data_IF_203157662181
#
_entry.id   IF_203157662181
#
_cell.length_a   1.000
_cell.length_b   1.000
_cell.length_c   1.000
_cell.angle_alpha   90.00
_cell.angle_beta   90.00
_cell.angle_gamma   90.00
#
_symmetry.space_group_name_H-M   'P 1'
#
loop_
_entity.id
_entity.type
_entity.pdbx_description
1 polymer ?
#
# COMPACT_ATOMS: atom_id res chain seq x y z
N UNK A 1 6.01 -11.87 17.37
CA UNK A 1 5.64 -13.10 18.26
C UNK A 1 4.85 -14.11 17.62
N UNK A 2 3.73 -13.97 16.74
CA UNK A 2 3.27 -15.01 15.81
C UNK A 2 4.03 -15.27 14.29
N UNK A 3 4.48 -14.30 13.62
CA UNK A 3 5.97 -14.64 12.72
C UNK A 3 7.01 -15.75 12.79
N UNK A 4 7.65 -15.33 14.81
CA UNK A 4 8.27 -16.21 14.89
C UNK A 4 8.01 -17.43 15.17
N UNK A 5 6.90 -17.82 15.79
CA UNK A 5 6.38 -19.11 16.07
C UNK A 5 6.04 -19.93 15.18
N UNK A 6 5.55 -18.74 13.96
CA UNK A 6 5.05 -19.61 12.71
C UNK A 6 6.73 -20.40 12.42
N UNK A 7 7.56 -19.95 11.90
CA UNK A 7 8.81 -20.09 11.91
C UNK A 7 9.66 -20.77 12.57
N UNK A 8 9.28 -21.14 13.86
CA UNK A 8 10.25 -22.15 14.43
C UNK A 8 9.16 -23.43 14.86
N UNK A 9 8.03 -23.55 14.17
CA UNK A 9 7.23 -24.80 14.25
C UNK A 9 6.65 -25.16 12.76
N UNK A 10 7.51 -24.47 11.93
CA UNK A 10 7.38 -24.85 10.41
C UNK A 10 7.31 -26.06 9.94
N UNK A 11 6.33 -27.00 9.50
CA UNK A 11 6.06 -27.97 8.49
C UNK A 11 6.75 -28.07 7.17
N UNK A 12 6.60 -29.28 6.74
CA UNK A 12 7.43 -29.22 5.19
C UNK A 12 6.11 -29.05 4.61
N UNK A 13 6.67 -28.59 3.12
CA UNK A 13 5.62 -27.81 2.48
C UNK A 13 6.17 -28.69 0.54
N UNK A 14 4.86 -29.43 0.53
CA UNK A 14 4.92 -29.81 -0.87
C UNK A 14 4.67 -28.79 -1.81
N UNK A 15 5.86 -28.82 -2.54
CA UNK A 15 5.63 -27.42 -3.77
C UNK A 15 4.86 -28.01 -5.04
N UNK A 16 4.79 -29.44 -5.40
CA UNK A 16 4.24 -29.73 -6.12
C UNK A 16 2.31 -29.54 -6.42
N UNK A 17 1.68 -29.22 -7.66
CA UNK A 17 0.22 -29.35 -7.62
C UNK A 17 -0.28 -29.62 -9.29
N UNK A 18 -1.17 -30.74 -9.03
CA UNK A 18 -1.59 -30.97 -10.15
C UNK A 18 -2.58 -30.22 -11.01
N UNK A 19 -2.08 -29.38 -11.67
CA UNK A 19 -2.94 -28.26 -12.48
C UNK A 19 -2.39 -28.49 -13.78
N UNK A 20 -3.67 -28.22 -14.96
CA UNK A 20 -3.24 -27.70 -15.93
C UNK A 20 -2.49 -26.99 -16.57
N UNK A 21 -2.54 -25.63 -15.67
CA UNK A 21 -1.60 -24.32 -15.54
C UNK A 21 -0.63 -23.81 -14.75
N UNK A 22 0.45 -23.42 -15.02
CA UNK A 22 1.57 -23.19 -14.09
C UNK A 22 3.00 -23.37 -14.94
N UNK A 23 3.76 -23.19 -13.96
CA UNK A 23 5.22 -23.43 -13.99
C UNK A 23 5.78 -24.98 -13.14
N UNK A 24 5.46 -25.49 -14.83
CA UNK A 24 6.16 -27.16 -14.75
C UNK A 24 7.80 -27.23 -13.81
N UNK A 25 7.40 -28.41 -13.20
CA UNK A 25 8.74 -28.43 -12.33
C UNK A 25 9.64 -29.23 -13.40
N UNK A 26 11.11 -28.66 -13.24
CA UNK A 26 12.12 -28.25 -14.01
C UNK A 26 12.71 -29.57 -13.52
N UNK A 27 12.22 -30.88 -13.02
CA UNK A 27 12.79 -32.26 -12.71
C UNK A 27 12.30 -33.37 -13.38
N UNK A 28 13.77 -34.18 -13.96
CA UNK A 28 13.50 -35.03 -14.96
C UNK A 28 14.25 -36.36 -14.38
N UNK A 29 13.03 -37.76 -14.06
CA UNK A 29 13.30 -38.42 -13.47
C UNK A 29 13.77 -39.44 -14.36
N UNK A 30 15.27 -40.33 -13.90
CA UNK A 30 16.02 -41.16 -14.76
C UNK A 30 15.63 -42.58 -14.59
N UNK A 31 14.93 -43.08 -15.71
CA UNK A 31 14.20 -44.23 -15.80
C UNK A 31 15.65 -45.20 -16.28
N UNK A 32 15.80 -46.19 -15.82
CA UNK A 32 16.67 -47.55 -16.67
C UNK A 32 15.12 -48.04 -17.75
N UNK A 33 16.23 -48.46 -18.67
CA UNK A 33 15.45 -49.62 -19.75
C UNK A 33 14.32 -50.30 -19.54
N UNK A 34 14.67 -50.89 -18.24
CA UNK A 34 13.62 -51.71 -17.70
C UNK A 34 12.68 -51.45 -16.71
N UNK A 35 12.76 -49.66 -16.46
CA UNK A 35 11.67 -49.57 -15.64
C UNK A 35 10.81 -48.21 -16.59
N UNK A 36 9.26 -48.47 -16.70
CA UNK A 36 8.43 -47.86 -16.76
C UNK A 36 7.58 -47.10 -15.63
N UNK A 37 8.20 -47.06 -14.63
CA UNK A 37 7.00 -46.04 -13.28
C UNK A 37 7.94 -45.44 -12.93
N UNK A 38 7.68 -44.36 -12.43
CA UNK A 38 8.74 -43.27 -11.58
C UNK A 38 7.37 -43.51 -9.94
N UNK A 39 8.44 -43.73 -9.16
CA UNK A 39 8.72 -43.57 -7.73
C UNK A 39 8.99 -42.87 -6.69
N UNK A 40 9.37 -43.09 -5.15
CA UNK A 40 9.67 -42.05 -4.33
C UNK A 40 11.39 -42.30 -4.37
N UNK A 41 11.73 -43.09 -5.51
CA UNK A 41 13.05 -43.93 -5.26
C UNK A 41 14.06 -43.67 -6.11
N UNK A 42 12.95 -43.00 -7.46
CA UNK A 42 13.31 -42.61 -8.75
C UNK A 42 14.56 -41.71 -8.68
N UNK A 43 15.94 -41.79 -9.55
CA UNK A 43 16.50 -40.76 -9.14
C UNK A 43 16.13 -39.90 -10.03
N UNK A 44 16.30 -38.45 -10.59
CA UNK A 44 16.27 -37.26 -11.02
C UNK A 44 17.23 -36.29 -10.87
N UNK A 45 17.36 -35.46 -12.36
CA UNK A 45 17.95 -34.37 -12.29
C UNK A 45 17.11 -33.21 -12.79
N UNK A 46 17.48 -31.58 -12.48
CA UNK A 46 17.18 -30.62 -12.54
C UNK A 46 17.68 -30.01 -13.76
N UNK A 47 17.16 -29.58 -14.52
CA UNK A 47 17.52 -28.97 -15.94
C UNK A 47 16.50 -28.07 -16.56
N UNK A 48 16.38 -26.80 -17.36
CA UNK A 48 15.79 -26.41 -18.28
C UNK A 48 15.09 -26.82 -19.61
N UNK A 49 15.80 -27.62 -19.90
CA UNK A 49 15.53 -28.71 -20.92
C UNK A 49 15.85 -29.92 -21.01
N UNK A 50 15.17 -31.00 -22.21
CA UNK A 50 15.65 -32.11 -22.01
C UNK A 50 16.75 -32.53 -22.52
N UNK A 51 17.52 -31.50 -23.43
CA UNK A 51 18.70 -31.70 -24.10
C UNK A 51 19.80 -31.48 -22.64
N UNK A 52 19.51 -30.45 -21.87
CA UNK A 52 20.80 -30.60 -20.63
C UNK A 52 20.13 -31.45 -19.84
N UNK A 53 19.03 -31.90 -19.44
CA UNK A 53 18.71 -33.22 -18.68
C UNK A 53 19.42 -34.49 -18.65
N UNK A 54 19.47 -35.02 -20.37
CA UNK A 54 19.79 -35.96 -21.05
C UNK A 54 21.25 -35.86 -20.57
N UNK A 55 22.04 -34.64 -21.11
CA UNK A 55 23.66 -34.56 -20.61
C UNK A 55 23.96 -34.82 -19.28
N UNK A 56 23.21 -34.41 -18.31
CA UNK A 56 23.61 -34.25 -16.72
C UNK A 56 23.09 -35.64 -16.37
N UNK A 57 21.97 -36.40 -16.71
CA UNK A 57 21.90 -37.67 -16.57
C UNK A 57 22.97 -38.43 -17.20
N UNK A 58 23.58 -38.50 -18.28
CA UNK A 58 24.26 -38.94 -19.17
C UNK A 58 25.88 -39.27 -17.80
N UNK A 59 25.92 -38.06 -17.71
CA UNK A 59 27.03 -38.02 -16.36
C UNK A 59 26.96 -38.80 -15.51
N UNK A 60 25.82 -38.74 -14.88
CA UNK A 60 25.94 -39.16 -13.59
C UNK A 60 25.27 -40.58 -13.31
N UNK A 61 25.01 -41.17 -14.38
CA UNK A 61 23.67 -42.56 -14.85
C UNK A 61 24.19 -43.49 -15.43
N UNK A 62 25.20 -43.24 -16.65
CA UNK A 62 25.44 -44.07 -18.09
C UNK A 62 25.03 -43.62 -19.10
N UNK A 63 25.24 -44.15 -19.69
CA UNK A 63 24.28 -44.11 -21.52
C UNK A 63 22.99 -44.52 -21.63
N UNK A 64 22.73 -45.61 -21.03
CA UNK A 64 21.47 -46.32 -21.59
C UNK A 64 20.34 -45.93 -20.47
N UNK A 65 19.73 -44.51 -20.76
CA UNK A 65 18.73 -44.24 -19.66
C UNK A 65 17.62 -43.58 -20.65
N UNK A 66 16.20 -43.29 -19.89
CA UNK A 66 15.34 -42.66 -20.07
C UNK A 66 14.93 -41.93 -19.20
N UNK A 67 14.65 -40.67 -19.89
CA UNK A 67 13.84 -39.39 -18.90
C UNK A 67 12.48 -39.28 -18.90
N UNK A 68 11.98 -39.06 -17.91
CA UNK A 68 10.81 -38.68 -17.70
C UNK A 68 10.30 -38.01 -17.21
N UNK A 69 9.84 -36.23 -17.31
CA UNK A 69 10.04 -35.06 -17.24
C UNK A 69 8.52 -35.18 -16.02
N UNK A 70 8.84 -34.13 -15.08
CA UNK A 70 7.64 -34.21 -13.62
C UNK A 70 6.41 -33.69 -14.48
N UNK A 71 5.22 -34.14 -14.19
CA UNK A 71 3.94 -33.55 -15.04
C UNK A 71 3.35 -32.25 -14.58
N UNK A 72 3.86 -32.08 -13.05
CA UNK A 72 3.33 -31.30 -11.68
C UNK A 72 3.74 -29.91 -12.13
N UNK A 73 2.91 -28.73 -11.93
CA UNK A 73 3.89 -27.67 -11.61
C UNK A 73 4.18 -27.16 -10.38
N UNK A 74 4.72 -26.12 -9.89
CA UNK A 74 4.96 -25.12 -8.93
C UNK A 74 3.79 -24.61 -8.12
N UNK A 75 3.95 -24.85 -6.88
CA UNK A 75 2.87 -24.13 -6.26
C UNK A 75 3.14 -22.03 -5.87
N UNK A 76 1.49 -21.83 -6.24
CA UNK A 76 2.28 -20.26 -6.79
C UNK A 76 2.74 -19.84 -5.70
N UNK A 77 2.85 -20.45 -4.36
CA UNK A 77 3.62 -19.31 -3.38
C UNK A 77 5.38 -19.91 -3.83
N UNK A 78 5.26 -20.46 -4.36
CA UNK A 78 6.88 -20.77 -4.51
C UNK A 78 7.30 -19.84 -5.48
N UNK A 79 6.56 -19.61 -6.56
CA UNK A 79 6.80 -18.83 -7.70
C UNK A 79 7.33 -16.97 -6.97
N UNK A 80 5.92 -17.11 -6.44
CA UNK A 80 5.78 -15.37 -5.64
C UNK A 80 6.96 -15.72 -4.46
N UNK A 81 7.44 -16.44 -3.56
CA UNK A 81 8.66 -16.44 -3.15
C UNK A 81 9.67 -16.11 -3.73
N UNK A 82 10.03 -16.06 -5.12
CA UNK A 82 11.27 -15.24 -5.42
C UNK A 82 10.83 -13.89 -6.00
N UNK A 83 9.75 -13.56 -6.19
CA UNK A 83 9.35 -11.83 -6.77
C UNK A 83 10.19 -10.48 -5.89
N UNK A 84 10.66 -10.52 -5.03
CA UNK A 84 11.35 -10.05 -4.30
C UNK A 84 13.11 -9.44 -5.12
N UNK A 85 13.29 -10.81 -5.80
CA UNK A 85 14.92 -10.81 -6.66
C UNK A 85 14.75 -11.13 -7.66
N UNK A 86 13.87 -11.99 -8.29
CA UNK A 86 13.66 -12.34 -9.30
C UNK A 86 12.98 -11.15 -10.73
N UNK A 87 12.59 -10.33 -10.43
CA UNK A 87 11.82 -9.16 -11.14
C UNK A 87 12.51 -8.23 -11.18
N UNK A 88 14.12 -8.29 -10.27
CA UNK A 88 14.98 -7.15 -10.87
C UNK A 88 16.33 -8.16 -11.29
N UNK A 89 16.47 -9.08 -11.95
CA UNK A 89 17.17 -9.88 -12.67
C UNK A 89 18.19 -10.72 -11.96
N UNK A 90 17.64 -11.26 -10.76
CA UNK A 90 18.31 -12.58 -10.14
C UNK A 90 17.93 -13.97 -11.16
N UNK A 91 18.79 -14.57 -11.05
CA UNK A 91 20.23 -14.84 -10.54
C UNK A 91 20.93 -14.27 -11.41
N UNK A 92 21.10 -13.32 -12.10
CA UNK A 92 22.46 -12.54 -12.17
C UNK A 92 22.77 -11.11 -11.58
N UNK A 93 23.36 -11.24 -11.14
CA UNK A 93 23.97 -10.36 -9.99
C UNK A 93 24.81 -9.24 -10.31
N UNK A 94 24.87 -9.08 -11.49
CA UNK A 94 25.26 -7.84 -12.15
C UNK A 94 24.63 -7.35 -13.11
N UNK A 95 22.97 -7.48 -12.35
CA UNK A 95 21.92 -6.68 -12.93
C UNK A 95 22.01 -5.22 -12.40
N UNK A 96 22.07 -4.18 -12.79
CA UNK A 96 21.81 -2.88 -12.11
C UNK A 96 20.93 -2.76 -11.28
N UNK A 97 19.24 -3.20 -11.39
CA UNK A 97 18.37 -3.09 -10.78
C UNK A 97 18.33 -3.60 -9.73
N UNK A 98 19.21 -4.72 -9.76
CA UNK A 98 19.07 -6.12 -8.80
C UNK A 98 20.18 -5.58 -7.51
N UNK A 99 21.47 -4.98 -8.28
CA UNK A 99 22.41 -4.17 -7.11
C UNK A 99 22.43 -2.79 -6.19
N UNK A 100 20.84 -2.35 -7.25
CA UNK A 100 20.20 -0.62 -6.53
C UNK A 100 19.18 -1.05 -6.03
N UNK A 101 18.24 -1.77 -6.10
CA UNK A 101 16.99 -1.92 -5.65
C UNK A 101 16.85 -3.18 -4.43
N UNK A 102 17.70 -4.25 -4.26
CA UNK A 102 17.63 -5.28 -3.88
C UNK A 102 18.88 -5.10 -2.78
N UNK A 103 17.93 -5.63 -1.09
CA UNK A 103 16.55 -5.59 -0.64
C UNK A 103 15.77 -4.02 -0.74
N UNK A 104 14.82 -4.29 -0.97
CA UNK A 104 13.66 -3.83 -1.26
C UNK A 104 13.58 -3.11 0.36
N UNK A 105 12.76 -1.78 -0.13
CA UNK A 105 12.66 -0.78 1.36
C UNK A 105 11.82 -1.13 1.46
N UNK A 106 10.39 -1.69 1.54
CA UNK A 106 9.24 -1.72 2.27
C UNK A 106 8.29 -2.77 1.36
N UNK A 107 7.57 -3.52 1.91
CA UNK A 107 6.82 -4.46 1.10
C UNK A 107 5.57 -3.85 2.02
N UNK A 108 4.10 -3.61 1.46
CA UNK A 108 3.04 -3.94 1.94
C UNK A 108 2.11 -5.14 1.66
N UNK A 109 1.26 -5.70 2.28
CA UNK A 109 0.76 -7.00 2.11
C UNK A 109 -0.04 -6.89 3.34
N UNK A 110 -1.33 -7.95 2.76
CA UNK A 110 -2.31 -8.08 4.29
C UNK A 110 -1.87 -9.57 5.19
N UNK A 111 -2.74 -9.19 6.59
CA UNK A 111 -2.39 -10.08 7.23
C UNK A 111 -2.47 -11.09 7.30
N UNK A 112 -3.43 -11.83 6.41
CA UNK A 112 -3.90 -12.98 5.79
C UNK A 112 -3.05 -14.12 4.81
N UNK A 113 -1.86 -13.57 4.42
CA UNK A 113 -0.82 -13.84 3.58
C UNK A 113 0.80 -13.78 4.07
N UNK A 114 0.55 -13.60 5.49
CA UNK A 114 2.00 -13.36 6.10
C UNK A 114 2.78 -14.86 5.92
N UNK A 115 2.20 -15.53 5.95
CA UNK A 115 3.21 -16.86 6.80
C UNK A 115 3.33 -17.77 4.36
N UNK A 116 2.36 -17.39 3.90
CA UNK A 116 2.54 -18.16 2.64
C UNK A 116 3.16 -17.57 1.74
N UNK A 117 3.20 -15.86 1.99
CA UNK A 117 4.16 -15.18 1.14
C UNK A 117 5.71 -14.49 1.96
N UNK A 118 5.12 -13.81 2.86
CA UNK A 118 6.31 -12.79 3.31
C UNK A 118 6.97 -14.01 4.00
N UNK A 119 6.93 -15.07 4.88
CA UNK A 119 7.33 -15.92 5.36
C UNK A 119 8.75 -16.88 4.14
N UNK A 120 8.06 -17.25 3.13
CA UNK A 120 8.57 -17.86 2.03
C UNK A 120 9.60 -16.73 1.51
N UNK A 121 9.44 -15.25 1.08
CA UNK A 121 9.99 -14.54 0.44
C UNK A 121 11.28 -14.15 1.45
N UNK A 122 11.01 -14.41 2.47
CA UNK A 122 12.56 -13.86 3.14
C UNK A 122 13.17 -15.10 3.74
N UNK A 123 12.67 -16.69 4.01
CA UNK A 123 13.53 -17.82 3.36
C UNK A 123 14.26 -17.88 2.49
N UNK A 124 13.49 -17.79 1.16
CA UNK A 124 14.35 -17.78 -0.24
C UNK A 124 15.56 -16.95 -0.40
N UNK A 125 14.68 -15.20 -0.02
CA UNK A 125 15.86 -14.55 -0.32
C UNK A 125 16.65 -14.76 0.51
N UNK A 126 16.89 -14.92 1.65
CA UNK A 126 18.01 -15.63 2.50
C UNK A 126 18.93 -16.67 2.20
N UNK A 127 18.18 -17.53 1.87
CA UNK A 127 18.87 -19.00 1.23
C UNK A 127 19.80 -18.45 -0.36
N UNK A 128 18.83 -17.87 -0.83
CA UNK A 128 19.70 -17.37 -2.56
C UNK A 128 20.57 -16.15 -2.40
N UNK A 129 19.99 -15.14 -1.61
CA UNK A 129 20.82 -13.80 -2.15
C UNK A 129 21.72 -13.20 -0.41
N UNK A 130 21.43 -14.34 0.75
CA UNK A 130 22.34 -13.90 1.71
C UNK A 130 21.70 -12.26 2.30
N UNK A 131 20.44 -12.07 2.21
CA UNK A 131 19.94 -10.79 2.36
C UNK A 131 18.42 -11.07 2.63
N UNK A 132 18.10 -10.16 3.40
CA UNK A 132 16.94 -10.05 4.14
C UNK A 132 16.35 -9.39 3.16
N UNK A 133 15.02 -9.54 2.24
CA UNK A 133 14.44 -9.28 1.20
C UNK A 133 14.09 -7.53 0.99
N UNK A 134 13.44 -7.25 2.68
CA UNK A 134 12.26 -5.73 2.71
C UNK A 134 13.41 -5.57 3.99
N UNK A 135 12.98 -4.44 4.18
CA UNK A 135 13.94 -3.76 5.39
C UNK A 135 12.77 -3.38 6.44
N UNK A 136 11.66 -3.26 5.52
CA UNK A 136 10.31 -2.88 6.76
C UNK A 136 8.99 -3.82 6.05
N UNK A 137 8.35 -4.40 6.72
CA UNK A 137 7.05 -4.97 6.25
C UNK A 137 5.54 -4.13 6.89
N UNK A 138 4.62 -3.42 5.84
CA UNK A 138 3.63 -3.14 6.75
C UNK A 138 2.52 -3.83 6.09
N UNK A 139 1.62 -4.07 7.23
CA UNK A 139 0.81 -4.84 7.59
C UNK A 139 -0.51 -4.64 7.32
N UNK A 140 -1.68 -4.35 6.34
CA UNK A 140 -2.84 -3.71 6.25
C UNK A 140 -3.88 -5.15 6.69
N UNK A 141 -5.01 -4.47 7.54
CA UNK A 141 -6.02 -4.82 7.36
C UNK A 141 -6.78 -5.13 6.08
N UNK A 142 -7.67 -6.26 5.99
CA UNK A 142 -9.32 -6.50 5.09
C UNK A 142 -9.93 -5.36 5.28
N UNK A 143 -10.90 -5.19 3.92
CA UNK A 143 -11.74 -4.51 4.13
C UNK A 143 -12.95 -5.30 4.03
N UNK A 144 -13.93 -5.88 5.06
CA UNK A 144 -15.19 -6.41 5.21
C UNK A 144 -16.38 -5.68 5.05
N UNK A 145 -17.01 -6.34 4.32
CA UNK A 145 -18.52 -6.38 4.06
C UNK A 145 -19.29 -5.58 5.24
N UNK A 146 -20.76 -5.03 5.08
CA UNK A 146 -21.05 -4.68 5.89
C UNK A 146 -21.67 -5.18 7.57
N UNK A 147 -21.67 -7.00 7.18
CA UNK A 147 -21.70 -7.85 8.30
C UNK A 147 -20.49 -7.87 8.46
N UNK A 148 -19.52 -7.16 8.64
CA UNK A 148 -18.33 -7.87 9.43
C UNK A 148 -17.63 -8.64 8.50
N UNK A 149 -18.39 -9.86 7.51
CA UNK A 149 -17.81 -11.01 6.91
C UNK A 149 -16.52 -10.55 6.02
N UNK A 150 -15.81 -11.80 5.90
CA UNK A 150 -14.66 -11.61 4.69
C UNK A 150 -14.96 -11.37 3.40
N UNK A 151 -15.21 -10.61 2.50
CA UNK A 151 -15.74 -10.89 1.25
C UNK A 151 -14.71 -11.89 0.60
N UNK A 152 -15.67 -12.44 0.09
CA UNK A 152 -15.05 -13.52 -1.43
C UNK A 152 -15.92 -13.73 -2.76
N UNK A 153 -15.32 -13.83 -4.07
CA UNK A 153 -16.31 -14.20 -4.80
C UNK A 153 -17.30 -15.46 -4.95
N UNK A 154 -17.20 -16.56 -4.04
CA UNK A 154 -18.17 -17.46 -3.44
C UNK A 154 -18.83 -17.48 -2.94
N UNK A 155 -19.09 -16.29 -1.80
CA UNK A 155 -19.98 -15.72 -0.67
C UNK A 155 -20.68 -14.41 -1.49
N UNK A 156 -20.52 -13.62 -2.62
CA UNK A 156 -20.93 -12.81 -3.27
C UNK A 156 -21.17 -11.50 -2.48
N UNK A 157 -20.24 -11.34 -1.85
CA UNK A 157 -20.64 -10.13 -0.64
C UNK A 157 -19.34 -9.32 -1.07
N UNK A 158 -19.15 -9.47 -2.49
CA UNK A 158 -18.24 -8.38 -2.80
C UNK A 158 -18.91 -6.59 -2.85
N UNK A 159 -17.90 -5.79 -2.72
CA UNK A 159 -17.99 -4.39 -3.01
C UNK A 159 -17.47 -3.92 -3.78
N UNK A 160 -17.88 -3.64 -5.03
CA UNK A 160 -17.34 -3.24 -6.37
C UNK A 160 -16.86 -2.00 -5.97
N UNK A 161 -15.55 -1.41 -5.83
CA UNK A 161 -15.21 0.14 -5.36
C UNK A 161 -15.72 1.16 -6.93
N UNK A 162 -15.66 0.44 -7.54
CA UNK A 162 -15.81 1.08 -8.95
C UNK A 162 -17.38 2.10 -8.66
N UNK A 163 -18.51 1.47 -8.08
CA UNK A 163 -19.72 1.98 -7.93
C UNK A 163 -19.51 3.28 -7.08
N UNK A 164 -18.72 2.88 -5.61
CA UNK A 164 -18.41 4.35 -4.75
C UNK A 164 -17.28 5.00 -5.43
N UNK A 165 -16.55 5.12 -6.63
CA UNK A 165 -15.89 6.26 -7.05
C UNK A 165 -17.08 6.89 -8.04
N UNK A 166 -17.54 5.76 -8.67
CA UNK A 166 -18.52 6.74 -9.87
C UNK A 166 -19.76 7.71 -8.94
N UNK A 167 -20.25 7.34 -7.41
CA UNK A 167 -20.61 8.20 -6.67
C UNK A 167 -20.31 9.33 -5.81
N UNK A 168 -19.14 8.86 -5.29
CA UNK A 168 -18.24 9.78 -4.56
C UNK A 168 -16.93 10.49 -4.60
N UNK A 169 -16.34 10.36 -5.68
CA UNK A 169 -15.65 10.30 -6.31
C UNK A 169 -14.03 9.46 -5.50
N UNK A 170 -12.75 9.25 -6.61
CA UNK A 170 -11.90 8.41 -5.81
C UNK A 170 -11.36 8.72 -4.53
N UNK A 171 -11.47 9.90 -4.28
CA UNK A 171 -10.71 10.65 -3.13
C UNK A 171 -11.33 10.00 -1.62
N UNK A 172 -12.79 10.05 -2.06
CA UNK A 172 -13.63 10.10 -0.89
C UNK A 172 -13.63 8.89 -0.42
N UNK A 173 -13.23 7.38 -1.76
CA UNK A 173 -13.06 6.18 -1.25
C UNK A 173 -11.93 6.08 -0.39
N UNK A 174 -10.84 6.99 -0.73
CA UNK A 174 -9.48 6.32 -0.54
C UNK A 174 -9.35 7.12 0.82
N UNK A 175 -9.56 8.43 1.58
CA UNK A 175 -9.52 8.70 2.31
C UNK A 175 -10.53 8.20 3.83
N UNK A 176 -11.71 7.42 2.95
CA UNK A 176 -12.99 7.01 3.96
C UNK A 176 -12.09 5.54 4.31
N UNK A 177 -11.36 5.03 3.46
CA UNK A 177 -10.50 3.81 3.98
C UNK A 177 -9.57 4.07 4.93
N UNK A 178 -8.52 4.94 4.05
CA UNK A 178 -7.30 5.58 5.32
C UNK A 178 -7.71 5.20 6.66
N UNK A 179 -8.61 6.87 6.82
CA UNK A 179 -8.98 6.84 8.35
C UNK A 179 -9.46 6.03 8.85
N UNK A 180 -10.32 4.77 8.81
CA UNK A 180 -10.99 3.95 9.43
C UNK A 180 -9.95 3.04 9.78
N UNK A 181 -8.25 2.93 9.39
CA UNK A 181 -7.27 2.38 9.66
C UNK A 181 -6.49 2.43 11.25
N UNK A 182 -6.91 1.82 11.95
CA UNK A 182 -6.87 2.33 13.60
C UNK A 182 -5.65 1.41 13.45
N UNK A 183 -4.85 0.41 13.58
CA UNK A 183 -3.46 -0.17 13.53
C UNK A 183 -3.23 -1.19 12.32
N UNK A 184 -2.20 -1.72 13.03
CA UNK A 184 -1.01 -2.97 11.80
C UNK A 184 -2.27 -3.93 11.87
N UNK A 185 -2.16 -4.72 10.82
CA UNK A 185 -3.42 -5.73 10.73
C UNK A 185 -4.85 -5.40 10.83
N UNK A 186 -5.29 -4.80 10.89
CA UNK A 186 -6.93 -4.44 11.94
C UNK A 186 -7.92 -4.61 10.70
N UNK A 187 -8.28 -5.35 10.53
CA UNK A 187 -9.87 -5.29 9.47
C UNK A 187 -10.65 -4.03 9.33
N UNK A 188 -10.87 -3.40 8.39
CA UNK A 188 -11.78 -2.11 8.27
C UNK A 188 -13.33 -2.84 7.70
N UNK A 189 -14.41 -2.41 8.54
CA UNK A 189 -15.76 -2.52 8.10
C UNK A 189 -16.29 -1.41 7.30
N UNK A 190 -16.60 -1.66 5.90
CA UNK A 190 -16.62 -0.95 5.38
C UNK A 190 -18.54 -1.03 5.45
N UNK A 191 -19.05 0.18 5.61
CA UNK A 191 -20.73 0.29 5.96
C UNK A 191 -21.35 0.34 4.47
N UNK A 192 -21.91 -0.68 3.71
CA UNK A 192 -23.15 -0.50 2.47
C UNK A 192 -24.02 -1.21 2.95
N UNK A 193 -25.03 -0.05 1.51
CA UNK A 193 -26.36 -0.08 1.23
C UNK A 193 -26.84 -1.16 0.59
N UNK A 194 -26.66 -2.14 0.17
CA UNK A 194 -26.65 -3.05 -0.85
C UNK A 194 -28.00 -2.70 -1.97
N UNK A 195 -28.86 -2.12 -1.31
CA UNK A 195 -30.22 -1.35 -2.01
C UNK A 195 -29.69 0.06 -2.90
N UNK A 196 -29.51 0.84 -1.70
CA UNK A 196 -29.03 1.94 -2.52
C UNK A 196 -27.74 2.18 -3.17
N UNK A 197 -26.99 1.53 -3.24
CA UNK A 197 -25.56 1.32 -3.44
C UNK A 197 -24.26 2.51 -2.63
N UNK A 198 -24.81 2.61 -1.58
CA UNK A 198 -24.62 3.91 -0.77
C UNK A 198 -23.52 3.50 0.75
N UNK A 199 -22.18 4.56 0.96
CA UNK A 199 -21.93 4.06 1.78
C UNK A 199 -21.50 5.52 2.76
N UNK A 200 -21.86 5.32 3.88
CA UNK A 200 -22.05 6.47 5.15
C UNK A 200 -20.72 7.07 4.85
N UNK A 201 -20.28 6.32 5.35
CA UNK A 201 -18.56 7.11 5.53
C UNK A 201 -17.90 7.66 4.41
N UNK A 202 -18.11 6.59 3.42
CA UNK A 202 -17.37 7.18 2.30
C UNK A 202 -18.00 8.53 1.50
N UNK A 203 -19.34 8.84 2.05
CA UNK A 203 -20.29 10.28 1.73
C UNK A 203 -19.78 11.15 2.59
N UNK A 204 -19.42 10.96 3.94
CA UNK A 204 -18.85 11.93 4.99
C UNK A 204 -17.47 12.09 4.80
N UNK A 205 -17.09 11.41 3.62
CA UNK A 205 -15.38 12.15 3.02
C UNK A 205 -15.54 12.74 1.98
N UNK A 206 -16.22 12.55 1.12
CA UNK A 206 -17.06 13.24 -0.28
C UNK A 206 -17.13 14.91 0.78
N UNK A 207 -18.29 14.57 1.81
CA UNK A 207 -18.59 16.12 2.54
C UNK A 207 -17.63 16.52 2.75
N UNK A 208 -16.60 15.98 3.43
CA UNK A 208 -15.29 16.41 3.45
C UNK A 208 -14.22 17.12 2.49
N UNK A 209 -14.37 17.34 1.59
CA UNK A 209 -13.66 17.30 0.01
C UNK A 209 -14.70 18.67 -0.16
N UNK A 210 -15.89 18.25 -0.09
CA UNK A 210 -16.47 19.68 -0.43
C UNK A 210 -16.39 20.60 0.66
N UNK A 211 -16.33 20.09 1.33
CA UNK A 211 -15.95 21.24 2.56
C UNK A 211 -14.67 22.32 2.35
N UNK A 212 -13.92 21.48 1.80
CA UNK A 212 -12.19 22.31 1.64
C UNK A 212 -12.72 22.73 0.50
N UNK A 213 -13.13 22.24 -1.14
CA UNK A 213 -13.37 22.90 -2.07
C UNK A 213 -13.81 24.21 -1.32
N UNK A 214 -15.09 24.45 -0.72
CA UNK A 214 -15.78 25.51 -0.55
C UNK A 214 -14.58 26.60 -0.10
N UNK A 215 -13.77 26.04 1.15
CA UNK A 215 -13.03 27.18 1.96
C UNK A 215 -11.98 27.01 0.83
N UNK A 216 -11.41 26.67 -0.11
CA UNK A 216 -10.07 27.02 -1.13
C UNK A 216 -11.39 27.92 -2.12
N UNK A 217 -12.38 27.78 -2.22
CA UNK A 217 -12.80 29.24 -3.21
C UNK A 217 -13.56 30.43 -2.58
N UNK A 218 -13.65 30.38 -1.11
CA UNK A 218 -13.39 31.78 -0.31
C UNK A 218 -12.13 32.21 -0.20
N UNK A 219 -11.11 31.38 -0.24
CA UNK A 219 -10.18 31.88 -0.32
C UNK A 219 -8.93 32.44 -1.70
N UNK A 220 -9.59 31.34 -2.92
CA UNK A 220 -9.27 32.70 -3.92
C UNK A 220 -10.23 33.57 -4.10
N UNK A 221 -11.82 33.90 -3.56
CA UNK A 221 -12.02 34.87 -4.07
C UNK A 221 -11.37 35.63 -3.39
N UNK A 222 -11.60 35.82 -1.83
CA UNK A 222 -10.77 36.96 -1.32
C UNK A 222 -9.26 37.03 -1.35
N UNK A 223 -8.76 36.47 -2.06
CA UNK A 223 -7.35 36.84 -2.33
C UNK A 223 -7.33 37.58 -3.78
N UNK A 224 -6.01 38.36 -3.64
CA UNK A 224 -5.78 39.59 -4.92
C UNK A 224 -4.59 38.33 -5.58
N UNK A 225 -4.76 38.77 -7.13
CA UNK A 225 -4.08 37.79 -7.84
C UNK A 225 -2.64 37.67 -7.98
N UNK A 226 -1.83 38.12 -7.20
CA UNK A 226 -0.66 38.40 -7.19
C UNK A 226 0.43 37.55 -5.97
N UNK A 227 -0.83 36.56 -5.29
CA UNK A 227 0.26 35.59 -4.38
C UNK A 227 0.88 34.81 -4.93
N UNK A 228 2.40 35.02 -4.88
CA UNK A 228 3.43 33.72 -5.37
C UNK A 228 3.61 32.74 -4.03
N UNK A 229 2.73 31.45 -4.92
CA UNK A 229 2.70 30.12 -4.04
C UNK A 229 4.31 30.10 -3.94
N UNK A 230 5.47 29.58 -4.41
CA UNK A 230 6.86 29.74 -4.17
C UNK A 230 7.07 30.35 -2.85
N UNK A 231 6.55 31.66 -2.57
CA UNK A 231 6.83 32.62 -2.02
C UNK A 231 6.27 33.18 -0.76
N UNK A 232 5.54 32.69 -0.10
CA UNK A 232 4.44 33.13 0.19
C UNK A 232 5.07 33.78 1.66
N UNK A 233 4.83 35.14 1.71
CA UNK A 233 5.52 35.86 2.95
C UNK A 233 4.33 36.77 3.93
N UNK A 234 4.53 36.53 5.06
CA UNK A 234 3.31 37.27 5.90
C UNK A 234 4.78 37.70 6.88
N UNK A 235 4.39 39.20 7.55
CA UNK A 235 4.72 40.12 8.69
C UNK A 235 4.26 39.94 10.12
N UNK A 236 4.76 39.06 10.87
CA UNK A 236 4.84 38.41 11.84
C UNK A 236 4.35 39.51 13.14
N UNK A 237 4.55 40.96 12.93
CA UNK A 237 4.08 42.14 13.81
C UNK A 237 3.02 41.95 13.31
N UNK A 238 2.30 41.81 12.38
CA UNK A 238 0.50 42.23 11.65
C UNK A 238 -0.01 41.01 12.01
N UNK A 239 0.33 40.16 12.75
CA UNK A 239 -0.54 38.76 12.88
C UNK A 239 -1.16 38.95 14.14
N UNK A 240 -2.53 38.81 13.97
CA UNK A 240 -3.74 39.16 15.66
C UNK A 240 -3.62 37.67 16.28
N UNK A 241 -4.12 37.93 17.39
CA UNK A 241 -4.43 36.20 18.07
C UNK A 241 -4.95 34.83 17.41
N UNK A 242 -5.86 35.29 16.84
CA UNK A 242 -6.27 34.15 15.79
C UNK A 242 -5.39 33.66 14.90
N UNK A 243 -4.35 34.44 14.44
CA UNK A 243 -3.52 33.85 13.36
C UNK A 243 -2.54 33.05 14.23
N UNK A 244 -1.93 33.59 15.51
CA UNK A 244 -1.15 33.06 15.63
C UNK A 244 -1.06 31.51 16.61
N UNK A 245 -2.75 31.87 16.98
CA UNK A 245 -3.40 30.46 16.95
C UNK A 245 -3.13 29.31 16.01
N UNK A 246 -3.74 29.64 15.04
CA UNK A 246 -3.64 28.79 13.67
C UNK A 246 -2.18 27.94 13.25
N UNK A 247 -1.53 29.07 13.38
CA UNK A 247 -0.28 28.96 13.18
C UNK A 247 0.38 27.85 13.90
N UNK A 248 0.23 28.23 15.39
CA UNK A 248 0.97 27.02 15.87
C UNK A 248 0.30 25.84 16.21
N UNK A 249 -1.28 25.74 15.91
CA UNK A 249 -1.91 24.39 15.16
C UNK A 249 -1.57 23.70 14.18
N UNK A 250 -1.68 24.55 12.94
CA UNK A 250 -0.81 24.31 12.03
C UNK A 250 0.56 23.28 12.32
N UNK A 251 1.51 24.50 12.79
CA UNK A 251 3.01 23.44 13.23
C UNK A 251 2.84 22.36 13.94
N UNK A 252 2.01 22.60 15.06
CA UNK A 252 1.89 21.35 16.00
C UNK A 252 1.51 20.26 14.79
N UNK A 253 0.49 19.91 13.74
CA UNK A 253 -0.44 19.42 13.06
C UNK A 253 0.47 19.13 12.35
N UNK A 254 1.50 19.54 11.45
CA UNK A 254 2.26 19.51 10.57
C UNK A 254 3.31 18.21 10.96
N UNK A 255 4.04 18.78 12.33
CA UNK A 255 5.00 17.80 12.86
C UNK A 255 4.38 16.68 13.09
N UNK A 256 3.15 16.88 13.55
CA UNK A 256 2.76 15.49 14.29
C UNK A 256 2.72 14.52 13.28
N UNK A 257 1.99 15.01 11.78
CA UNK A 257 1.16 13.56 10.71
C UNK A 257 2.79 13.62 10.48
N UNK A 258 3.60 14.33 10.17
CA UNK A 258 5.19 13.69 9.55
C UNK A 258 5.52 12.89 10.46
N UNK A 259 5.76 12.75 11.77
CA UNK A 259 6.39 11.53 12.61
C UNK A 259 4.97 10.39 12.08
N UNK A 260 3.91 10.62 12.30
CA UNK A 260 2.80 9.29 12.13
C UNK A 260 2.70 8.70 10.75
N UNK A 261 3.13 9.31 9.61
CA UNK A 261 3.25 8.85 8.33
C UNK A 261 5.05 8.20 8.37
N UNK A 262 6.09 8.89 9.18
CA UNK A 262 7.00 8.32 9.48
C UNK A 262 7.44 6.72 9.80
N UNK A 263 6.38 6.98 10.85
CA UNK A 263 5.86 5.24 11.87
C UNK A 263 4.89 4.64 11.05
N UNK A 264 4.61 4.50 9.66
CA UNK A 264 3.37 4.05 9.37
C UNK A 264 1.78 4.01 9.58
N UNK A 265 1.70 5.04 10.65
CA UNK A 265 0.52 5.45 11.12
C UNK A 265 -0.61 6.19 10.29
N UNK A 266 -0.81 5.83 9.14
CA UNK A 266 -1.36 6.54 8.18
C UNK A 266 -3.04 6.86 8.44
N UNK A 267 -3.95 5.80 9.22
CA UNK A 267 -5.23 6.79 9.78
C UNK A 267 -4.80 7.65 10.85
N UNK A 268 -3.92 7.94 12.26
CA UNK A 268 -4.01 8.46 13.03
C UNK A 268 -3.56 9.99 11.81
N UNK A 269 -2.33 9.73 11.02
CA UNK A 269 -2.18 10.84 10.25
C UNK A 269 -3.72 11.81 9.31
N UNK A 270 -4.55 10.69 9.22
CA UNK A 270 -5.44 11.30 8.13
C UNK A 270 -6.41 11.88 9.02
N UNK A 271 -6.90 11.24 10.43
CA UNK A 271 -7.56 11.65 11.46
C UNK A 271 -7.21 12.84 11.64
N UNK A 272 -5.88 13.13 12.13
CA UNK A 272 -5.39 14.55 12.47
C UNK A 272 -5.67 16.11 11.43
N UNK A 273 -5.17 15.45 10.28
CA UNK A 273 -5.99 16.56 9.15
C UNK A 273 -6.98 16.45 8.89
N UNK A 274 -7.66 15.78 9.36
CA UNK A 274 -9.42 16.13 8.85
C UNK A 274 -9.73 17.02 10.16
N UNK A 275 -9.54 16.64 11.29
CA UNK A 275 -10.03 17.34 12.49
C UNK A 275 -9.37 19.15 12.39
N UNK A 276 -8.14 18.85 12.05
CA UNK A 276 -7.29 20.50 11.92
C UNK A 276 -8.17 21.15 10.78
N UNK A 277 -8.07 20.49 9.90
CA UNK A 277 -8.74 21.27 8.71
C UNK A 277 -10.82 21.56 8.55
N UNK A 278 -10.71 20.94 9.44
CA UNK A 278 -12.45 20.70 9.15
C UNK A 278 -12.89 21.51 10.58
N UNK A 279 -12.09 21.75 11.40
CA UNK A 279 -12.89 22.33 13.09
C UNK A 279 -11.61 23.72 12.78
N UNK A 280 -10.54 23.13 13.44
CA UNK A 280 -9.44 24.71 13.32
C UNK A 280 -9.57 25.70 12.07
N UNK A 281 -9.09 25.13 10.44
CA UNK A 281 -9.57 26.09 9.48
C UNK A 281 -10.90 26.49 9.15
N UNK A 282 -11.88 25.54 8.92
CA UNK A 282 -12.68 25.76 8.27
C UNK A 282 -13.68 26.03 9.07
N UNK A 283 -13.96 25.29 10.63
CA UNK A 283 -15.44 26.17 11.09
C UNK A 283 -14.83 27.36 12.16
N UNK A 284 -13.43 27.66 12.13
CA UNK A 284 -12.84 28.61 13.30
C UNK A 284 -12.59 30.09 12.28
N UNK A 285 -11.27 29.50 11.91
CA UNK A 285 -9.85 30.49 10.99
C UNK A 285 -10.71 31.30 10.03
N UNK A 286 -11.07 30.50 9.33
CA UNK A 286 -12.14 31.08 8.23
C UNK A 286 -13.24 31.95 8.08
N UNK A 287 -14.19 31.45 9.74
CA UNK A 287 -14.92 32.62 9.88
C UNK A 287 -14.31 33.64 11.08
N UNK A 288 -13.14 33.76 11.50
CA UNK A 288 -12.34 34.92 11.94
C UNK A 288 -11.83 35.72 10.69
N UNK A 289 -11.78 35.27 9.84
CA UNK A 289 -11.39 36.07 8.10
C UNK A 289 -12.48 36.61 7.34
N UNK A 290 -13.77 36.06 7.96
CA UNK A 290 -14.89 37.07 7.56
C UNK A 290 -14.80 38.76 7.14
N UNK A 291 -15.22 38.94 8.51
CA UNK A 291 -15.22 40.49 9.16
C UNK A 291 -13.89 40.87 8.76
N UNK A 292 -12.63 40.32 8.75
CA UNK A 292 -11.68 41.50 8.12
C UNK A 292 -11.23 41.51 6.48
N UNK A 293 -11.94 40.93 5.92
CA UNK A 293 -11.97 40.53 4.34
C UNK A 293 -13.53 41.57 3.97
N UNK A 294 -14.50 41.29 5.01
CA UNK A 294 -15.37 42.37 4.57
C UNK A 294 -14.99 44.19 5.24
N UNK A 295 -14.18 44.38 5.77
CA UNK A 295 -14.39 45.79 6.36
C UNK A 295 -13.09 46.49 5.12
N UNK A 296 -13.70 47.61 4.13
CA UNK A 296 -12.92 48.50 3.26
C UNK A 296 -11.56 49.18 3.71
N UNK A 297 -11.04 48.90 4.78
CA UNK A 297 -9.62 49.18 5.26
C UNK A 297 -9.44 48.46 6.10
N UNK A 298 -8.24 47.18 5.84
CA UNK A 298 -7.85 46.57 6.33
C UNK A 298 -5.93 46.70 5.79
N UNK A 299 -4.92 47.77 6.60
CA UNK A 299 -3.60 48.11 6.62
C UNK A 299 -3.40 46.36 6.77
N UNK A 300 -3.67 45.28 6.81
CA UNK A 300 -2.89 43.76 6.99
C UNK A 300 -3.89 43.24 6.08
N UNK A 301 -4.49 43.79 5.10
CA UNK A 301 -5.27 42.62 4.26
C UNK A 301 -4.61 42.20 3.72
N UNK A 302 -3.70 42.26 2.82
CA UNK A 302 -2.52 41.71 2.05
C UNK A 302 -1.53 40.45 3.11
N UNK A 303 -1.86 40.86 4.09
CA UNK A 303 -0.70 39.89 5.24
C UNK A 303 -1.73 38.41 5.26
N UNK A 304 -3.46 39.04 5.57
CA UNK A 304 -4.39 37.91 5.80
C UNK A 304 -4.86 37.10 4.10
N UNK A 305 -4.52 37.59 3.59
CA UNK A 305 -4.37 36.75 2.11
C UNK A 305 -3.67 35.74 2.30
N UNK A 306 -2.07 36.24 2.00
CA UNK A 306 -0.88 35.30 2.01
C UNK A 306 -0.49 34.26 3.59
N UNK A 307 -1.79 34.70 4.76
CA UNK A 307 -1.56 33.88 5.78
C UNK A 307 -2.20 32.37 5.21
N UNK A 308 -3.87 32.92 4.79
CA UNK A 308 -4.72 32.46 4.43
C UNK A 308 -3.99 31.07 3.36
N UNK A 309 -3.66 31.34 2.52
CA UNK A 309 -3.05 31.33 1.42
C UNK A 309 -2.07 29.64 1.78
N UNK A 310 -1.08 30.27 2.60
CA UNK A 310 -0.19 29.98 3.07
C UNK A 310 -0.45 28.42 3.92
N UNK A 311 -1.62 28.48 4.81
CA UNK A 311 -2.44 27.43 5.77
C UNK A 311 -3.14 26.68 4.75
N UNK A 312 -3.99 27.27 3.47
CA UNK A 312 -3.94 25.98 2.71
C UNK A 312 -3.27 25.19 1.93
N UNK A 313 -2.41 25.68 1.74
CA UNK A 313 -1.27 25.03 0.84
C UNK A 313 -0.73 23.76 1.37
N UNK A 314 -0.28 23.80 3.06
CA UNK A 314 -0.13 23.22 3.96
C UNK A 314 -0.86 22.01 4.12
N UNK A 315 -2.46 22.74 4.34
CA UNK A 315 -3.45 21.61 4.27
C UNK A 315 -3.09 20.53 3.05
N UNK A 316 -3.09 21.13 2.10
CA UNK A 316 -3.31 20.29 0.60
C UNK A 316 -1.88 19.32 0.20
N UNK A 317 -1.04 19.87 0.99
CA UNK A 317 0.22 19.06 0.91
C UNK A 317 0.21 17.92 1.90
N UNK A 318 -0.17 18.22 2.80
CA UNK A 318 -0.94 16.91 4.14
C UNK A 318 -1.58 16.07 3.62
N UNK A 319 -2.70 16.66 2.50
CA UNK A 319 -3.82 15.95 1.75
C UNK A 319 -3.40 15.02 0.84
N UNK A 320 -2.30 15.24 0.06
CA UNK A 320 -1.90 14.94 -0.77
C UNK A 320 -1.82 13.39 -1.32
N UNK A 321 -0.79 12.98 -0.48
CA UNK A 321 -1.28 11.12 0.10
C UNK A 321 -2.30 10.72 -0.06
N UNK A 322 -2.92 11.36 0.58
CA UNK A 322 -4.55 10.06 0.90
C UNK A 322 -5.46 10.55 -0.45
N UNK A 323 -5.73 12.24 -0.69
CA UNK A 323 -6.54 12.74 -1.69
C UNK A 323 -5.55 13.08 -3.02
N UNK A 324 -5.18 12.93 -3.56
CA UNK A 324 -4.56 13.42 -4.73
C UNK A 324 -5.06 14.21 -6.00
N UNK A 325 -6.60 14.21 -6.18
CA UNK A 325 -6.98 14.41 -7.14
C UNK A 325 -8.07 15.42 -6.72
#
# INVERSE_FOLDING_TARGET
KVYKDWLTNINDWCISRQLWWGHQIPAWYVLNDSEDKVDQSTPYVIAHDENEALNIAKEKFGLNIKLVRDKDVLDTWFSSGLWPFSTLGWPSTDSKDFQKWYPNSLLVTGFDIIFFWVARMTMMGNIFTAKIPFKDVYIHGLVRDENNKKMSKSAGNGIDPLLLIEKYGSDALRFALIREVAGAGQDIRLDFDRKKQTSSTVEASRNFANKLWNATKFALINTTKNVNLEKIEFESNKLELSDQWILSRLNKTKNKVTDLIHNYKLGEAAKLIYEFTWNDFCDWYVEFLKPRFNANESSSRSNDENLLIHILNDILIMLNPFMPH
#
